data_IF_074309725315
#
_entry.id   IF_074309725315
#
_cell.length_a   1.000
_cell.length_b   1.000
_cell.length_c   1.000
_cell.angle_alpha   90.00
_cell.angle_beta   90.00
_cell.angle_gamma   90.00
#
_symmetry.space_group_name_H-M   'P 1'
#
loop_
_entity.id
_entity.type
_entity.pdbx_description
1 polymer ?
#
# COMPACT_ATOMS: atom_id res chain seq x y z
N UNK A 1 -29.64 -54.64 -37.80
CA UNK A 1 -29.13 -53.21 -37.70
C UNK A 1 -30.20 -52.29 -37.04
N UNK A 2 -29.37 -52.25 -35.48
CA UNK A 2 -30.15 -51.02 -34.51
C UNK A 2 -29.67 -50.19 -34.44
N UNK A 3 -29.90 -48.66 -35.46
CA UNK A 3 -29.67 -47.82 -35.32
C UNK A 3 -29.39 -47.20 -33.59
N UNK A 4 -28.28 -46.77 -32.89
CA UNK A 4 -27.97 -46.21 -32.07
C UNK A 4 -27.68 -44.62 -32.36
N UNK A 5 -29.10 -44.34 -32.24
CA UNK A 5 -29.15 -42.43 -32.25
C UNK A 5 -28.53 -42.12 -31.04
N UNK A 6 -26.78 -42.03 -30.71
CA UNK A 6 -26.04 -41.27 -30.00
C UNK A 6 -26.43 -39.97 -29.89
N UNK A 7 -27.54 -39.52 -29.19
CA UNK A 7 -27.94 -38.30 -28.67
C UNK A 7 -26.34 -37.36 -28.26
N UNK A 8 -25.79 -36.65 -28.85
CA UNK A 8 -25.17 -35.57 -28.46
C UNK A 8 -25.23 -34.82 -27.25
N UNK A 9 -25.40 -35.40 -26.12
CA UNK A 9 -25.08 -34.40 -25.05
C UNK A 9 -24.30 -33.29 -25.20
N UNK A 10 -24.44 -32.43 -25.90
CA UNK A 10 -24.18 -30.43 -25.76
C UNK A 10 -24.31 -30.22 -24.43
N UNK A 11 -23.58 -30.62 -23.65
CA UNK A 11 -23.39 -30.10 -22.61
C UNK A 11 -22.20 -28.77 -22.90
N UNK A 12 -23.11 -27.55 -22.91
CA UNK A 12 -22.84 -26.25 -22.93
C UNK A 12 -21.95 -25.59 -21.84
N UNK A 13 -21.09 -25.86 -21.53
CA UNK A 13 -19.93 -25.71 -20.36
C UNK A 13 -20.03 -24.18 -20.29
N UNK A 14 -20.21 -23.70 -18.97
CA UNK A 14 -19.66 -22.33 -19.03
C UNK A 14 -18.19 -21.90 -19.24
N UNK A 15 -18.45 -20.70 -19.95
CA UNK A 15 -17.50 -20.07 -20.87
C UNK A 15 -16.28 -20.39 -20.28
N UNK A 16 -14.63 -20.73 -20.69
CA UNK A 16 -13.54 -21.04 -19.67
C UNK A 16 -13.01 -19.67 -19.02
N UNK A 17 -13.53 -18.56 -20.18
CA UNK A 17 -12.55 -17.67 -19.35
C UNK A 17 -13.17 -16.77 -18.13
N UNK A 18 -14.66 -17.09 -18.02
CA UNK A 18 -15.63 -16.94 -16.98
C UNK A 18 -15.33 -17.80 -15.76
N UNK A 19 -15.36 -18.76 -15.92
CA UNK A 19 -14.76 -20.09 -14.88
C UNK A 19 -13.23 -19.61 -14.72
N UNK A 20 -12.68 -19.45 -15.36
CA UNK A 20 -10.80 -19.19 -14.96
C UNK A 20 -10.73 -17.62 -14.31
N UNK A 21 -11.76 -17.00 -14.48
CA UNK A 21 -11.60 -15.34 -13.62
C UNK A 21 -12.12 -15.87 -12.06
N UNK A 22 -13.56 -16.49 -11.90
CA UNK A 22 -13.94 -16.78 -10.90
C UNK A 22 -12.85 -17.87 -10.09
N UNK A 23 -12.27 -18.54 -10.68
CA UNK A 23 -11.06 -19.86 -9.81
C UNK A 23 -10.04 -18.65 -9.65
N UNK A 24 -9.71 -17.71 -10.22
CA UNK A 24 -8.65 -16.21 -9.30
C UNK A 24 -9.12 -15.85 -8.70
N UNK A 25 -10.56 -15.24 -8.89
CA UNK A 25 -10.44 -13.46 -8.25
C UNK A 25 -11.78 -14.13 -7.13
N UNK A 26 -12.50 -14.93 -7.31
CA UNK A 26 -13.45 -14.89 -6.52
C UNK A 26 -13.31 -15.79 -4.84
N UNK A 27 -14.04 -15.66 -3.90
CA UNK A 27 -13.84 -15.88 -2.27
C UNK A 27 -13.48 -16.66 -2.37
N UNK A 28 -12.36 -17.15 -2.16
CA UNK A 28 -12.07 -18.47 -1.67
C UNK A 28 -12.73 -19.45 -0.69
N UNK A 29 -13.24 -18.67 0.22
CA UNK A 29 -14.54 -19.35 1.24
C UNK A 29 -15.83 -20.77 0.21
N UNK A 30 -16.24 -19.39 -0.60
CA UNK A 30 -17.22 -20.47 -1.71
C UNK A 30 -17.03 -20.37 -3.13
N UNK A 31 -15.72 -20.33 -3.56
CA UNK A 31 -15.14 -20.26 -4.70
C UNK A 31 -16.28 -21.46 -5.15
N UNK A 32 -16.06 -22.64 -5.31
CA UNK A 32 -16.13 -23.59 -5.48
C UNK A 32 -17.65 -24.14 -5.64
N UNK A 33 -18.52 -23.82 -4.80
CA UNK A 33 -19.76 -23.77 -4.76
C UNK A 33 -20.43 -22.77 -6.15
N UNK A 34 -19.61 -21.67 -5.41
CA UNK A 34 -20.09 -20.37 -6.82
C UNK A 34 -19.60 -20.81 -8.32
N UNK A 35 -18.82 -21.46 -8.47
CA UNK A 35 -18.74 -21.89 -9.62
C UNK A 35 -19.69 -23.34 -10.52
N UNK A 36 -19.93 -24.18 -9.83
CA UNK A 36 -20.96 -25.13 -9.43
C UNK A 36 -22.47 -24.11 -10.00
N UNK A 37 -22.89 -23.73 -8.70
CA UNK A 37 -24.12 -22.93 -8.84
C UNK A 37 -24.18 -22.19 -10.56
N UNK A 38 -23.06 -20.85 -10.52
CA UNK A 38 -22.85 -20.32 -11.98
C UNK A 38 -23.26 -21.31 -13.53
N UNK A 39 -22.55 -22.63 -13.37
CA UNK A 39 -22.64 -23.90 -13.90
C UNK A 39 -24.24 -24.32 -14.48
N UNK A 40 -24.76 -24.66 -13.28
CA UNK A 40 -25.59 -24.87 -13.03
C UNK A 40 -26.93 -24.07 -13.76
N UNK A 41 -26.66 -23.00 -13.41
CA UNK A 41 -28.16 -21.88 -13.90
C UNK A 41 -27.45 -21.19 -15.06
N UNK A 42 -26.17 -21.66 -15.28
CA UNK A 42 -26.11 -21.07 -17.15
C UNK A 42 -26.32 -21.63 -18.23
N UNK A 43 -26.62 -22.98 -17.85
CA UNK A 43 -26.95 -23.95 -18.83
C UNK A 43 -28.55 -24.06 -18.55
N UNK A 44 -29.05 -23.84 -17.60
CA UNK A 44 -30.63 -23.72 -17.45
C UNK A 44 -31.33 -22.74 -18.50
N UNK A 45 -29.96 -21.48 -17.98
CA UNK A 45 -30.73 -20.23 -19.04
C UNK A 45 -30.26 -20.58 -20.48
N UNK A 46 -29.51 -20.68 -20.69
CA UNK A 46 -29.05 -21.13 -22.46
C UNK A 46 -30.12 -22.21 -22.85
N UNK A 47 -30.80 -23.25 -22.39
CA UNK A 47 -31.93 -24.17 -22.80
C UNK A 47 -33.51 -23.26 -22.56
N UNK A 48 -33.48 -22.31 -21.93
CA UNK A 48 -35.05 -21.44 -21.36
C UNK A 48 -34.76 -19.92 -22.57
N UNK A 49 -33.45 -19.95 -23.92
CA UNK A 49 -33.68 -19.26 -24.40
C UNK A 49 -33.47 -17.76 -23.74
N UNK A 50 -32.95 -17.93 -22.70
CA UNK A 50 -32.64 -15.95 -22.22
C UNK A 50 -31.42 -15.40 -22.09
N UNK A 51 -31.22 -14.47 -21.99
CA UNK A 51 -30.01 -13.09 -21.87
C UNK A 51 -28.92 -13.56 -21.52
N UNK A 52 -28.09 -14.67 -21.60
CA UNK A 52 -27.40 -15.47 -20.87
C UNK A 52 -26.32 -14.69 -20.75
N UNK A 53 -25.51 -14.79 -21.61
CA UNK A 53 -24.04 -13.93 -21.90
C UNK A 53 -24.11 -12.35 -20.98
N UNK A 54 -25.46 -11.49 -20.92
CA UNK A 54 -25.08 -10.26 -19.84
C UNK A 54 -25.46 -10.52 -18.65
N UNK A 55 -26.19 -11.56 -18.40
CA UNK A 55 -26.29 -12.04 -16.91
C UNK A 55 -24.92 -12.79 -16.65
N UNK A 56 -24.29 -13.74 -17.06
CA UNK A 56 -22.96 -14.67 -16.86
C UNK A 56 -21.86 -13.44 -16.93
N UNK A 57 -22.32 -12.41 -17.15
CA UNK A 57 -21.06 -10.98 -17.20
C UNK A 57 -21.19 -10.61 -16.02
N UNK A 58 -22.36 -9.48 -15.57
CA UNK A 58 -22.93 -9.37 -14.15
C UNK A 58 -22.23 -10.52 -13.11
N UNK A 59 -23.09 -11.20 -12.71
CA UNK A 59 -22.46 -12.34 -11.94
C UNK A 59 -21.43 -12.27 -11.85
N UNK A 60 -20.25 -13.01 -13.03
CA UNK A 60 -18.86 -12.65 -12.78
C UNK A 60 -18.46 -11.69 -12.13
N UNK A 61 -18.49 -10.25 -12.92
CA UNK A 61 -18.11 -9.25 -12.19
C UNK A 61 -18.87 -8.81 -10.58
N UNK A 62 -20.42 -9.52 -10.30
CA UNK A 62 -20.29 -9.36 -8.73
C UNK A 62 -19.28 -10.15 -7.90
N UNK A 63 -19.48 -11.29 -8.24
CA UNK A 63 -18.50 -12.56 -7.62
C UNK A 63 -17.06 -11.94 -7.47
N UNK A 64 -16.11 -11.76 -8.57
CA UNK A 64 -15.66 -10.51 -8.35
C UNK A 64 -15.31 -9.76 -7.32
N UNK A 65 -16.24 -9.10 -7.59
CA UNK A 65 -16.18 -7.82 -6.96
C UNK A 65 -16.64 -8.16 -5.50
N UNK A 66 -17.47 -9.08 -5.01
CA UNK A 66 -17.62 -9.62 -3.64
C UNK A 66 -16.47 -10.31 -3.04
N UNK A 67 -15.53 -11.22 -3.69
CA UNK A 67 -14.36 -11.47 -3.22
C UNK A 67 -13.33 -10.85 -2.90
N UNK A 68 -13.24 -9.55 -4.01
CA UNK A 68 -11.80 -9.02 -3.91
C UNK A 68 -12.06 -7.90 -2.53
N UNK A 69 -13.78 -7.26 -2.53
CA UNK A 69 -13.79 -6.48 -0.97
C UNK A 69 -13.62 -7.46 -0.01
N UNK A 70 -14.49 -8.79 0.66
CA UNK A 70 -13.92 -9.65 1.10
C UNK A 70 -12.60 -10.15 1.46
N UNK A 71 -11.43 -9.73 0.61
CA UNK A 71 -10.05 -9.62 0.57
C UNK A 71 -9.26 -8.92 0.62
N UNK A 72 -9.69 -7.54 0.36
CA UNK A 72 -9.51 -6.01 0.69
C UNK A 72 -9.61 -6.13 2.26
N UNK A 73 -10.89 -6.35 2.86
CA UNK A 73 -11.27 -6.03 4.13
C UNK A 73 -10.07 -7.14 5.53
N UNK A 74 -9.79 -8.17 5.15
CA UNK A 74 -8.92 -9.39 5.57
C UNK A 74 -7.55 -8.35 6.06
N UNK A 75 -7.46 -8.93 7.22
CA UNK A 75 -5.87 -8.62 8.12
C UNK A 75 -4.63 -9.22 7.10
N UNK A 76 -4.68 -10.04 6.62
CA UNK A 76 -3.65 -10.73 5.71
C UNK A 76 -3.15 -9.60 4.61
N UNK A 77 -4.25 -9.30 3.60
CA UNK A 77 -3.80 -8.15 2.57
C UNK A 77 -3.05 -6.90 3.56
N UNK A 78 -4.00 -6.34 4.72
CA UNK A 78 -3.57 -5.44 4.89
C UNK A 78 -2.16 -5.18 5.69
N UNK A 79 -1.70 -6.22 6.07
CA UNK A 79 -0.04 -7.06 6.49
C UNK A 79 0.53 -7.11 5.31
N UNK A 80 0.48 -7.67 4.05
CA UNK A 80 1.11 -7.56 2.80
C UNK A 80 1.32 -6.24 2.49
N UNK A 81 0.70 -5.58 2.45
CA UNK A 81 0.37 -3.92 1.69
C UNK A 81 0.92 -3.33 2.64
N UNK A 82 1.00 -3.24 3.89
CA UNK A 82 1.83 -2.72 5.13
C UNK A 82 3.51 -3.17 4.76
N UNK A 83 4.20 -4.02 4.62
CA UNK A 83 5.24 -4.77 4.38
C UNK A 83 5.42 -4.38 2.97
N UNK A 84 4.70 -4.75 1.75
CA UNK A 84 5.24 -3.51 0.39
C UNK A 84 5.44 -2.01 0.50
N UNK A 85 4.32 -1.21 1.31
CA UNK A 85 5.03 -0.18 1.42
C UNK A 85 6.24 0.26 2.46
N UNK A 86 6.57 -1.04 3.50
CA UNK A 86 7.83 -0.86 4.61
C UNK A 86 9.17 -0.88 3.68
N UNK A 87 9.20 -2.00 2.35
CA UNK A 87 10.15 -2.10 1.94
C UNK A 87 10.38 -1.29 0.69
N UNK A 88 9.52 -0.64 0.15
CA UNK A 88 9.20 0.84 -0.73
C UNK A 88 10.21 1.57 0.05
N UNK A 89 9.23 2.28 1.44
CA UNK A 89 9.44 3.80 2.21
C UNK A 89 10.86 3.86 2.81
N UNK A 90 11.37 2.86 3.69
CA UNK A 90 12.44 2.84 3.98
C UNK A 90 13.92 3.14 3.22
N UNK A 91 13.56 2.33 2.46
CA UNK A 91 15.04 3.00 1.01
C UNK A 91 14.62 4.13 0.52
N UNK A 92 13.28 4.67 0.33
CA UNK A 92 13.51 6.22 -0.20
C UNK A 92 13.62 6.89 0.69
N UNK A 93 13.28 6.72 2.07
CA UNK A 93 14.11 7.91 3.09
C UNK A 93 15.23 7.46 3.62
N UNK A 94 16.09 6.44 3.26
CA UNK A 94 17.73 6.33 3.43
C UNK A 94 18.16 6.53 2.31
N UNK A 95 17.91 6.68 1.55
CA UNK A 95 18.47 7.20 -0.15
C UNK A 95 18.27 8.95 0.00
N UNK A 96 17.06 9.47 0.61
CA UNK A 96 17.13 10.77 0.42
C UNK A 96 17.59 11.60 1.16
N UNK A 97 18.05 10.83 2.92
CA UNK A 97 18.55 11.05 3.77
C UNK A 97 19.96 11.29 3.30
N UNK A 98 20.61 10.55 2.89
CA UNK A 98 22.38 9.29 2.17
C UNK A 98 22.34 10.75 1.49
N UNK A 99 21.37 11.16 0.24
CA UNK A 99 21.66 12.29 -0.32
C UNK A 99 21.66 13.51 0.13
N UNK A 100 20.54 13.86 1.19
CA UNK A 100 21.06 15.36 1.25
C UNK A 100 22.04 15.76 2.37
N UNK A 101 22.45 14.32 3.27
CA UNK A 101 23.66 14.59 4.04
C UNK A 101 25.27 15.25 3.41
N UNK A 102 25.17 14.55 2.27
CA UNK A 102 26.69 14.27 1.47
C UNK A 102 26.33 15.59 0.17
N UNK A 103 24.95 16.02 0.04
CA UNK A 103 25.04 17.23 -1.07
C UNK A 103 25.46 18.44 -0.60
N UNK A 104 26.33 18.85 -1.47
CA UNK A 104 27.32 20.62 -0.82
C UNK A 104 26.59 21.30 -2.14
N UNK A 105 26.53 21.33 -2.90
CA UNK A 105 25.43 22.31 -3.79
C UNK A 105 24.65 21.39 -4.88
N UNK A 106 23.16 21.32 -4.29
CA UNK A 106 22.33 20.80 -5.40
C UNK A 106 21.99 21.73 -6.36
N UNK A 107 21.76 21.33 -7.42
CA UNK A 107 21.14 22.06 -8.46
C UNK A 107 20.10 23.11 -8.08
N UNK A 108 20.02 24.47 -9.07
CA UNK A 108 18.80 25.68 -8.67
C UNK A 108 17.52 24.81 -8.51
N UNK A 109 16.99 23.54 -9.45
CA UNK A 109 15.96 23.36 -8.89
C UNK A 109 15.51 22.23 -7.92
N UNK A 110 16.79 21.59 -7.31
CA UNK A 110 16.54 20.79 -6.10
C UNK A 110 16.73 22.09 -5.07
N UNK A 111 17.16 22.94 -5.17
CA UNK A 111 17.77 23.89 -4.07
C UNK A 111 16.38 24.71 -3.96
N UNK A 112 15.71 24.53 -4.78
CA UNK A 112 14.25 25.57 -4.95
C UNK A 112 13.42 24.52 -4.12
N UNK A 113 13.41 23.12 -4.51
CA UNK A 113 12.37 22.18 -4.09
C UNK A 113 12.49 22.36 -2.24
N UNK A 114 13.74 21.71 -1.90
CA UNK A 114 14.26 21.83 -0.74
C UNK A 114 13.73 23.20 0.19
N UNK A 115 14.14 24.37 -0.33
CA UNK A 115 13.73 25.40 0.86
C UNK A 115 12.07 25.23 0.49
N UNK A 116 11.27 25.41 -0.18
CA UNK A 116 10.10 25.42 -0.12
C UNK A 116 9.22 23.91 0.27
N UNK A 117 10.15 22.96 1.15
CA UNK A 117 10.06 21.79 1.84
C UNK A 117 9.10 20.72 1.05
N UNK A 118 9.14 20.91 -0.49
CA UNK A 118 8.52 20.54 -1.25
C UNK A 118 9.13 18.57 -1.65
N UNK A 119 9.66 18.15 -0.60
CA UNK A 119 9.70 17.30 -1.03
C UNK A 119 9.27 15.95 -1.61
N UNK A 120 7.81 15.27 -1.64
CA UNK A 120 7.68 14.94 -2.07
C UNK A 120 7.70 15.20 -4.20
N UNK A 121 7.71 16.51 -4.36
CA UNK A 121 8.11 16.59 -5.93
C UNK A 121 9.52 15.99 -5.99
N UNK A 122 10.20 16.15 -5.13
CA UNK A 122 12.03 15.97 -5.11
C UNK A 122 11.51 14.30 -5.51
N UNK A 123 11.15 13.09 -4.88
CA UNK A 123 10.88 12.18 -5.02
C UNK A 123 10.40 11.98 -6.52
N UNK A 124 9.85 12.80 -7.07
CA UNK A 124 9.85 12.54 -8.78
C UNK A 124 10.64 12.89 -9.29
N UNK A 125 11.25 13.83 -9.10
CA UNK A 125 12.36 14.11 -9.96
C UNK A 125 13.13 13.41 -10.24
N UNK A 126 13.46 13.49 -12.14
CA UNK A 126 14.50 12.46 -12.68
C UNK A 126 15.73 12.55 -12.32
N UNK A 127 16.43 14.47 -12.29
CA UNK A 127 17.35 14.40 -11.34
C UNK A 127 18.15 13.96 -10.18
N UNK A 128 17.19 14.05 -9.59
CA UNK A 128 17.56 13.54 -7.59
C UNK A 128 17.95 12.05 -8.05
N UNK A 129 16.90 11.17 -8.33
CA UNK A 129 17.33 9.48 -9.01
C UNK A 129 18.34 9.19 -9.51
N UNK A 130 19.22 10.16 -10.90
CA UNK A 130 20.19 10.26 -11.09
C UNK A 130 21.44 10.27 -10.54
N UNK A 131 21.64 11.78 -9.75
CA UNK A 131 22.25 12.18 -8.51
C UNK A 131 22.63 10.44 -7.91
N UNK A 132 21.53 10.38 -6.86
CA UNK A 132 21.66 9.32 -5.56
C UNK A 132 22.17 7.80 -6.39
N UNK A 133 21.77 7.30 -7.73
CA UNK A 133 22.44 6.59 -8.36
C UNK A 133 23.82 6.49 -9.05
N UNK A 134 23.92 7.75 -9.15
CA UNK A 134 25.31 7.86 -10.31
C UNK A 134 26.58 8.63 -9.60
N UNK A 135 26.85 9.12 -8.05
CA UNK A 135 27.41 9.81 -7.64
C UNK A 135 27.87 9.36 -6.39
N UNK A 136 27.58 7.98 -6.57
CA UNK A 136 28.24 7.07 -4.96
C UNK A 136 27.47 7.71 -3.78
N UNK A 137 26.23 8.43 -3.71
CA UNK A 137 25.74 8.58 -2.64
C UNK A 137 25.54 7.78 -1.50
N UNK A 138 25.44 6.26 -1.97
CA UNK A 138 25.05 4.96 -1.26
C UNK A 138 26.39 4.60 -0.77
N UNK A 139 27.43 4.62 -1.26
CA UNK A 139 28.65 4.43 -0.45
C UNK A 139 28.97 5.20 0.66
N UNK A 140 28.52 6.14 0.85
CA UNK A 140 28.52 6.96 2.14
C UNK A 140 27.72 7.33 3.23
N UNK A 141 26.79 5.81 3.29
CA UNK A 141 25.55 6.27 4.36
C UNK A 141 25.89 5.79 5.59
N UNK A 142 26.56 6.72 6.49
CA UNK A 142 26.69 6.76 7.73
C UNK A 142 25.96 6.62 8.79
N UNK A 143 25.52 5.77 9.59
CA UNK A 143 24.59 5.26 11.05
C UNK A 143 23.94 6.51 11.68
N UNK A 144 25.44 7.65 12.00
CA UNK A 144 25.24 8.74 12.10
C UNK A 144 23.68 9.86 11.65
N UNK A 145 24.10 9.50 10.21
CA UNK A 145 23.51 10.57 9.64
C UNK A 145 21.50 10.39 9.84
N UNK A 146 21.29 9.23 10.58
CA UNK A 146 19.98 8.82 10.84
C UNK A 146 19.75 8.87 12.19
N UNK A 147 20.81 9.34 12.84
CA UNK A 147 20.27 9.51 14.41
C UNK A 147 19.79 11.35 14.59
N UNK A 148 18.36 10.87 14.94
CA UNK A 148 18.01 12.23 14.50
C UNK A 148 16.91 12.16 16.20
N UNK A 149 17.49 13.09 17.49
CA UNK A 149 16.56 12.79 18.68
C UNK A 149 15.32 13.58 18.59
N UNK A 150 14.77 14.23 17.91
CA UNK A 150 13.29 14.58 17.55
C UNK A 150 12.10 13.56 17.05
N UNK A 151 12.94 12.81 15.88
CA UNK A 151 12.09 11.93 15.13
C UNK A 151 11.92 10.89 16.48
N UNK A 152 13.07 10.62 17.03
CA UNK A 152 13.21 8.78 18.05
C UNK A 152 12.25 9.63 18.94
N UNK A 153 12.00 10.65 19.85
CA UNK A 153 10.79 11.39 20.66
C UNK A 153 9.38 11.15 20.01
N UNK A 154 9.29 11.46 18.32
CA UNK A 154 7.57 11.05 17.98
C UNK A 154 7.57 9.71 17.83
N UNK A 155 8.75 9.16 17.43
CA UNK A 155 8.77 7.36 17.77
C UNK A 155 8.59 7.20 18.93
N UNK A 156 8.41 7.25 20.06
CA UNK A 156 8.51 6.88 20.98
C UNK A 156 6.59 7.47 21.81
N UNK A 157 6.40 8.42 21.20
CA UNK A 157 4.74 9.05 21.16
C UNK A 157 3.93 8.37 20.77
N UNK A 158 4.35 7.74 19.19
CA UNK A 158 3.82 7.03 18.68
C UNK A 158 3.54 5.81 19.20
N UNK A 159 4.70 5.28 19.45
CA UNK A 159 4.44 3.85 20.30
C UNK A 159 2.92 3.61 21.45
N UNK A 160 3.49 4.92 22.47
CA UNK A 160 2.52 4.94 23.79
C UNK A 160 1.19 4.99 23.27
N UNK A 161 1.09 6.40 21.92
CA UNK A 161 -0.32 6.77 21.79
C UNK A 161 -0.94 5.13 21.10
N UNK A 162 0.07 4.15 20.24
CA UNK A 162 -0.32 3.09 19.98
C UNK A 162 -0.89 1.98 21.16
N UNK A 163 -0.27 1.98 21.98
CA UNK A 163 -0.45 1.24 23.13
C UNK A 163 -1.77 1.15 23.84
N UNK A 164 -1.92 2.69 24.23
CA UNK A 164 -2.97 3.50 24.55
C UNK A 164 -4.12 3.02 23.66
N UNK A 165 -4.40 2.99 22.58
CA UNK A 165 -5.26 3.27 21.12
C UNK A 165 -6.00 1.43 21.11
N UNK A 166 -5.28 0.93 21.11
CA UNK A 166 -4.95 -0.49 20.76
C UNK A 166 -5.51 -0.94 22.80
N UNK A 167 -4.89 -0.57 23.49
CA UNK A 167 -6.06 -1.20 24.63
C UNK A 167 -7.18 -0.66 24.87
N UNK A 168 -7.80 0.48 24.47
CA UNK A 168 -8.91 1.26 24.61
C UNK A 168 -9.88 0.61 23.66
N UNK A 169 -9.36 0.77 22.63
CA UNK A 169 -10.94 1.01 21.10
C UNK A 169 -10.31 -0.75 20.60
N UNK A 170 -9.98 -1.25 21.06
CA UNK A 170 -9.73 -2.94 20.48
C UNK A 170 -10.10 -2.82 18.71
N UNK A 171 -9.96 -1.98 17.83
CA UNK A 171 -9.78 -1.18 16.79
C UNK A 171 -9.60 -2.53 15.52
N UNK A 172 -10.19 -2.14 14.61
CA UNK A 172 -9.99 -3.09 13.34
C UNK A 172 -8.33 -2.41 12.74
N UNK A 173 -8.21 -3.51 12.03
CA UNK A 173 -6.53 -3.34 11.51
C UNK A 173 -6.60 -2.21 10.68
N UNK A 174 -7.80 -1.96 9.97
CA UNK A 174 -7.89 -0.85 8.56
C UNK A 174 -8.39 0.43 9.41
N UNK A 175 -8.55 0.23 10.54
CA UNK A 175 -8.79 1.87 11.78
C UNK A 175 -7.47 1.68 11.93
N UNK A 176 -6.46 0.50 13.05
CA UNK A 176 -5.32 0.90 13.41
C UNK A 176 -4.77 1.34 12.66
N UNK A 177 -4.38 0.76 11.06
CA UNK A 177 -3.59 1.31 10.10
C UNK A 177 -3.79 2.76 9.72
N UNK A 178 -4.90 3.06 9.31
CA UNK A 178 -5.63 4.19 9.41
C UNK A 178 -4.91 5.50 10.23
N UNK A 179 -4.47 5.18 11.30
CA UNK A 179 -4.27 5.73 12.60
C UNK A 179 -2.78 6.30 12.38
N UNK A 180 -2.07 4.80 11.96
CA UNK A 180 -0.76 4.82 12.40
C UNK A 180 -0.33 5.75 10.84
N UNK A 181 -0.67 5.59 9.55
CA UNK A 181 -0.81 6.21 8.62
C UNK A 181 -0.64 8.17 8.68
N UNK A 182 -1.74 8.56 9.10
CA UNK A 182 -1.93 10.01 9.66
C UNK A 182 -0.90 10.27 10.72
N UNK A 183 -0.63 9.25 11.45
CA UNK A 183 0.70 9.21 12.40
C UNK A 183 2.03 9.68 11.86
N UNK A 184 2.06 9.34 10.96
CA UNK A 184 3.71 9.05 10.07
C UNK A 184 3.35 10.54 8.77
N UNK A 185 2.18 10.76 8.58
CA UNK A 185 2.16 12.21 7.90
C UNK A 185 2.10 13.08 8.71
N UNK A 186 2.05 13.17 10.26
CA UNK A 186 1.63 14.19 10.71
C UNK A 186 3.42 14.93 10.45
N UNK A 187 4.22 14.77 11.03
CA UNK A 187 5.67 15.34 10.70
C UNK A 187 5.83 15.63 9.60
N UNK A 188 5.59 15.21 8.41
CA UNK A 188 5.80 15.73 6.73
C UNK A 188 4.64 17.00 6.75
N UNK A 189 3.47 17.03 7.07
CA UNK A 189 2.10 18.47 7.05
C UNK A 189 3.25 18.91 8.13
N UNK A 190 3.26 18.97 9.07
CA UNK A 190 4.06 19.92 10.06
C UNK A 190 4.78 20.66 9.22
N UNK A 191 5.88 19.88 8.84
CA UNK A 191 6.90 20.40 8.40
C UNK A 191 6.95 21.58 7.19
N UNK A 192 6.24 20.81 6.04
CA UNK A 192 5.80 21.49 4.80
C UNK A 192 4.60 22.90 5.45
N UNK A 193 3.87 22.51 6.48
CA UNK A 193 3.49 23.74 6.75
C UNK A 193 4.47 25.09 7.63
N UNK A 194 4.95 24.45 7.96
CA UNK A 194 6.12 25.87 8.86
C UNK A 194 7.01 26.16 7.96
N UNK A 195 7.58 25.22 6.76
CA UNK A 195 8.42 25.94 5.17
C UNK A 195 7.41 26.88 5.00
N UNK A 196 6.48 26.41 4.05
CA UNK A 196 5.66 27.47 3.10
C UNK A 196 5.19 28.77 4.25
N UNK A 197 4.73 29.07 5.64
CA UNK A 197 4.15 29.70 6.15
C UNK A 197 5.11 30.82 6.97
N UNK A 198 6.36 29.92 7.12
CA UNK A 198 6.86 30.92 7.91
C UNK A 198 7.78 31.55 7.67
N UNK A 199 8.51 30.95 6.07
CA UNK A 199 9.84 30.65 5.40
C UNK A 199 11.18 31.14 6.75
N UNK A 200 11.16 30.14 7.48
CA UNK A 200 12.46 30.12 8.42
C UNK A 200 13.37 29.92 7.32
N UNK A 201 14.32 30.83 7.90
CA UNK A 201 16.27 30.66 7.57
C UNK A 201 16.29 29.38 7.25
N UNK A 202 17.39 29.92 6.11
CA UNK A 202 18.01 28.30 5.79
C UNK A 202 18.40 27.44 6.32
N UNK A 203 19.06 27.85 7.78
CA UNK A 203 19.86 26.94 8.71
C UNK A 203 18.55 26.57 9.93
N UNK A 204 17.43 26.77 9.26
CA UNK A 204 16.28 26.08 9.97
C UNK A 204 15.74 24.91 9.07
N UNK A 205 15.87 25.67 8.17
CA UNK A 205 14.78 23.99 7.16
C UNK A 205 15.51 22.86 7.26
N UNK A 206 16.90 22.65 7.32
CA UNK A 206 17.16 21.29 7.10
C UNK A 206 17.00 20.55 8.24
N UNK A 207 17.37 20.96 9.22
CA UNK A 207 16.46 20.14 10.63
C UNK A 207 15.30 19.66 10.50
N UNK A 208 14.55 20.28 10.20
CA UNK A 208 12.68 20.50 9.80
C UNK A 208 12.53 19.16 8.47
N UNK A 209 13.35 19.62 7.74
CA UNK A 209 12.98 18.55 6.31
C UNK A 209 13.65 16.49 6.61
N UNK A 210 14.59 17.07 7.60
CA UNK A 210 15.30 15.77 8.90
C UNK A 210 14.19 15.48 9.50
N UNK A 211 13.08 16.19 10.17
CA UNK A 211 12.21 15.22 10.63
C UNK A 211 11.31 15.11 10.16
N UNK A 212 11.07 15.44 8.96
CA UNK A 212 9.63 15.30 8.04
C UNK A 212 10.24 13.38 7.58
N UNK A 213 11.42 13.61 7.28
CA UNK A 213 11.85 11.90 6.54
C UNK A 213 12.07 11.02 7.84
N UNK A 214 12.58 11.41 8.69
CA UNK A 214 13.68 10.69 9.91
C UNK A 214 11.87 10.12 10.41
N UNK A 215 11.01 10.66 10.89
CA UNK A 215 10.02 10.28 11.66
C UNK A 215 9.06 9.46 11.27
N UNK A 216 9.20 8.84 9.78
CA UNK A 216 8.58 7.70 8.91
C UNK A 216 9.54 6.97 9.52
N UNK A 217 10.83 6.89 9.20
CA UNK A 217 11.84 5.82 9.17
C UNK A 217 11.63 5.07 10.66
N UNK A 218 11.68 5.76 11.92
CA UNK A 218 11.55 4.81 13.10
C UNK A 218 9.76 5.02 13.53
N UNK A 219 8.91 5.33 12.88
CA UNK A 219 7.60 5.17 13.44
C UNK A 219 7.26 3.83 12.69
N UNK A 220 7.56 3.36 11.24
CA UNK A 220 7.25 2.79 10.24
C UNK A 220 7.59 1.52 11.04
N UNK A 221 9.03 0.92 11.78
CA UNK A 221 8.85 -0.74 11.99
C UNK A 221 8.13 -0.84 13.02
N UNK A 222 8.24 0.31 14.51
CA UNK A 222 6.79 -0.17 15.22
C UNK A 222 5.54 0.16 14.91
N UNK A 223 5.26 0.21 13.89
CA UNK A 223 3.86 0.03 13.23
C UNK A 223 3.69 -1.51 12.97
N UNK A 224 4.71 -1.76 12.27
CA UNK A 224 4.73 -3.22 11.51
C UNK A 224 4.98 -3.98 12.84
N UNK A 225 5.53 -3.89 13.87
CA UNK A 225 5.90 -4.89 15.34
C UNK A 225 4.30 -4.81 15.63
N UNK A 226 3.65 -3.98 16.21
CA UNK A 226 2.15 -3.64 16.21
C UNK A 226 1.01 -4.38 15.47
N UNK A 227 1.39 -4.56 14.28
CA UNK A 227 0.13 -4.78 13.28
C UNK A 227 0.40 -6.72 13.33
N UNK A 228 1.70 -7.03 13.62
CA UNK A 228 2.17 -8.24 13.60
C UNK A 228 1.62 -8.84 15.09
N UNK A 229 2.25 -8.25 16.36
CA UNK A 229 1.47 -8.70 17.54
C UNK A 229 0.53 -8.93 17.70
N UNK A 230 -0.62 -7.84 17.25
CA UNK A 230 -2.00 -7.58 17.86
C UNK A 230 -3.10 -8.02 17.08
N UNK A 231 -2.57 -7.88 15.42
CA UNK A 231 -3.35 -8.95 14.69
C UNK A 231 -3.40 -9.99 13.97
N UNK A 232 -2.32 -11.18 14.71
CA UNK A 232 -1.98 -12.45 14.33
C UNK A 232 -2.90 -13.05 14.11
N UNK A 233 -4.21 -13.33 13.96
CA UNK A 233 -5.44 -13.99 13.82
C UNK A 233 -5.49 -13.71 12.43
#
# INVERSE_FOLDING_TARGET
>A
MLNINSSKEHRSAMPRLASWLLSRLANPAYRNELIGDMEEEYTERQQTNQDTTTWLLRQTASAIWDGQNAMVKSTVFVKALSIILCVLTLPTIALFVGWLSNVDEPSEQLSQLLSAGEVHFILFNTEYWRLVWNENSISHLELGMFIHTPSILWAMVFAGSTYWFLKKSNPSVWLFSAFALAYMLLPYLFGYTVISSLEPVDQKVGPILAFMMLAPFFTLPLYVYFLFKRFSK
#
